data_IF_492468516922
#
_entry.id   IF_492468516922
#
_cell.length_a   1.000
_cell.length_b   1.000
_cell.length_c   1.000
_cell.angle_alpha   90.00
_cell.angle_beta   90.00
_cell.angle_gamma   90.00
#
_symmetry.space_group_name_H-M   'P 1'
#
loop_
_entity.id
_entity.type
_entity.pdbx_description
1 polymer ?
#
# COMPACT_ATOMS: atom_id res chain seq x y z
N UNK A 1 -11.34 17.24 -0.29
CA UNK A 1 -10.34 16.32 -0.29
C UNK A 1 -8.77 17.11 -0.60
N UNK A 2 -7.96 17.37 0.45
CA UNK A 2 -6.46 17.69 0.36
C UNK A 2 -5.79 16.70 -0.58
N UNK A 3 -4.60 17.16 -1.30
CA UNK A 3 -3.85 16.63 -2.11
C UNK A 3 -3.39 15.53 -1.45
N UNK A 4 -2.32 15.81 -0.12
CA UNK A 4 -2.30 14.98 1.28
C UNK A 4 -3.34 14.01 1.82
N UNK A 5 -4.78 14.20 1.43
CA UNK A 5 -5.57 12.93 1.15
C UNK A 5 -5.56 11.54 0.27
N UNK A 6 -5.21 12.62 -1.18
CA UNK A 6 -5.35 11.84 -1.85
C UNK A 6 -4.09 10.70 -2.21
N UNK A 7 -3.00 11.51 -2.10
CA UNK A 7 -1.76 10.69 -1.91
C UNK A 7 -1.95 9.49 -0.59
N UNK A 8 -2.30 9.41 0.20
CA UNK A 8 -2.96 8.21 1.25
C UNK A 8 -3.85 7.55 0.66
N UNK A 9 -4.52 7.93 0.21
CA UNK A 9 -5.36 7.14 -0.66
C UNK A 9 -4.80 6.18 -1.71
N UNK A 10 -3.91 6.89 -2.37
CA UNK A 10 -2.77 6.00 -3.35
C UNK A 10 -2.36 4.83 -2.63
N UNK A 11 -1.76 5.06 -1.59
CA UNK A 11 -0.59 4.84 -0.54
C UNK A 11 -1.46 3.58 -0.07
N UNK A 12 -2.74 3.48 0.65
CA UNK A 12 -3.47 2.70 0.85
C UNK A 12 -4.04 1.17 -0.14
N UNK A 13 -4.36 1.68 -1.34
CA UNK A 13 -4.51 1.13 -2.44
C UNK A 13 -3.53 0.22 -2.88
N UNK A 14 -2.07 1.00 -3.11
CA UNK A 14 -1.09 0.19 -3.38
C UNK A 14 -0.44 -0.53 -2.67
N UNK A 15 -0.65 -0.45 -1.20
CA UNK A 15 -0.59 -1.41 0.14
C UNK A 15 -1.20 -2.56 0.00
N UNK A 16 -2.57 -2.95 -0.71
CA UNK A 16 -3.36 -3.43 -0.73
C UNK A 16 -3.09 -4.43 -1.80
N UNK A 17 -2.49 -3.96 -3.11
CA UNK A 17 -2.15 -4.93 -4.29
C UNK A 17 -1.04 -5.20 -4.28
N UNK A 18 0.23 -4.97 -3.09
CA UNK A 18 1.56 -5.27 -3.35
C UNK A 18 1.81 -6.82 -2.84
N UNK A 19 2.52 -7.27 -4.15
CA UNK A 19 3.00 -8.74 -3.73
C UNK A 19 4.46 -8.64 -3.48
N UNK A 20 5.00 -9.69 -2.94
CA UNK A 20 6.47 -9.59 -2.63
C UNK A 20 7.33 -9.71 -3.68
N UNK A 21 8.51 -8.92 -3.53
CA UNK A 21 9.27 -8.43 -4.67
C UNK A 21 8.70 -7.54 -5.80
N UNK A 22 7.43 -6.99 -5.79
CA UNK A 22 7.01 -6.24 -6.69
C UNK A 22 7.62 -4.17 -6.02
N UNK A 23 7.87 -3.30 -7.06
CA UNK A 23 8.61 -2.64 -7.15
C UNK A 23 7.93 -1.51 -5.80
N UNK A 24 8.51 -0.95 -4.45
CA UNK A 24 8.13 -0.10 -3.67
C UNK A 24 7.56 1.43 -3.98
N UNK A 25 7.60 1.69 -5.15
CA UNK A 25 7.92 3.05 -5.93
C UNK A 25 7.00 3.02 -6.59
N UNK A 26 5.52 3.75 -6.87
CA UNK A 26 4.99 3.99 -7.81
C UNK A 26 4.71 5.49 -8.00
N UNK A 27 4.01 6.40 -9.23
CA UNK A 27 3.42 7.27 -9.40
C UNK A 27 2.23 7.73 -9.74
N UNK A 28 1.87 8.95 -9.07
CA UNK A 28 0.34 9.48 -9.00
C UNK A 28 0.24 10.46 -10.36
N UNK A 29 -0.69 10.73 -11.12
CA UNK A 29 -0.80 12.06 -11.85
C UNK A 29 -1.55 13.27 -11.11
N UNK A 30 -0.87 14.02 -10.89
CA UNK A 30 -0.98 15.39 -10.91
C UNK A 30 -1.75 16.44 -11.22
N UNK A 31 -2.64 17.31 -11.43
CA UNK A 31 -3.59 18.07 -12.25
C UNK A 31 -2.65 19.23 -11.60
N UNK A 32 -3.38 20.40 -12.75
CA UNK A 32 -2.90 21.74 -12.73
C UNK A 32 -2.58 22.37 -11.58
N UNK A 33 -3.57 22.09 -10.30
CA UNK A 33 -3.40 23.21 -9.56
C UNK A 33 -2.68 22.47 -8.17
N UNK A 34 -2.19 21.06 -8.45
CA UNK A 34 -1.70 20.22 -7.62
C UNK A 34 0.13 20.50 -7.70
N UNK A 35 0.86 20.14 -6.79
CA UNK A 35 2.21 20.69 -6.19
C UNK A 35 2.58 20.03 -5.38
N UNK A 36 4.23 19.37 -5.58
CA UNK A 36 4.53 18.44 -4.27
C UNK A 36 4.33 19.26 -3.03
N UNK A 37 4.43 20.86 -2.92
CA UNK A 37 4.85 21.92 -1.80
C UNK A 37 3.22 21.61 -1.36
N UNK A 38 1.68 20.83 -1.77
CA UNK A 38 0.77 21.43 -0.93
C UNK A 38 0.68 19.75 -0.23
N UNK A 39 1.65 19.09 -0.16
CA UNK A 39 2.19 17.59 1.10
C UNK A 39 2.33 17.87 2.17
N UNK A 40 1.55 17.54 2.96
CA UNK A 40 1.99 17.12 4.38
C UNK A 40 2.48 16.62 5.40
N UNK A 41 4.14 16.61 5.14
CA UNK A 41 4.35 15.20 5.69
C UNK A 41 4.01 14.84 7.02
N UNK A 42 3.87 15.60 7.80
CA UNK A 42 3.14 15.20 8.96
C UNK A 42 1.71 14.26 9.14
N UNK A 43 1.19 14.38 8.14
CA UNK A 43 0.09 13.66 7.48
C UNK A 43 -0.17 12.50 6.58
N UNK A 44 0.82 12.36 5.82
CA UNK A 44 1.71 11.34 4.82
C UNK A 44 1.51 9.85 6.34
N UNK A 45 1.33 8.98 4.78
CA UNK A 45 1.17 7.30 5.67
C UNK A 45 2.44 7.49 6.31
N UNK A 46 2.92 6.57 7.36
CA UNK A 46 4.04 6.41 8.38
C UNK A 46 4.73 5.56 7.14
N UNK A 47 3.82 5.17 6.07
CA UNK A 47 5.36 3.79 5.24
C UNK A 47 6.00 4.68 3.79
N UNK A 48 5.38 5.70 3.98
CA UNK A 48 5.93 6.71 3.38
C UNK A 48 7.23 7.03 3.31
N UNK A 49 8.16 6.88 2.36
CA UNK A 49 9.99 6.87 2.66
C UNK A 49 9.95 8.07 2.16
N UNK A 50 9.74 8.81 1.02
CA UNK A 50 10.37 9.50 -0.09
C UNK A 50 9.07 9.86 -0.93
N UNK A 51 8.88 10.99 -1.61
CA UNK A 51 8.73 11.47 -2.56
C UNK A 51 8.99 12.89 -3.71
N UNK A 52 8.47 12.86 -4.83
CA UNK A 52 9.63 13.83 -5.18
C UNK A 52 8.37 14.11 -6.64
N UNK A 53 8.39 15.39 -7.26
CA UNK A 53 7.67 15.37 -8.65
C UNK A 53 8.68 15.79 -9.54
N UNK A 54 7.95 14.98 -11.22
CA UNK A 54 8.82 15.27 -12.25
C UNK A 54 7.99 14.93 -13.48
N UNK A 55 7.56 15.79 -14.19
CA UNK A 55 6.85 15.84 -15.79
C UNK A 55 5.72 15.40 -15.21
N UNK A 56 4.71 16.14 -14.08
CA UNK A 56 3.50 16.57 -13.78
C UNK A 56 3.01 15.02 -12.93
N UNK A 57 3.48 14.07 -12.56
CA UNK A 57 3.45 13.29 -11.66
C UNK A 57 4.05 13.19 -10.51
N UNK A 58 3.46 12.76 -9.37
CA UNK A 58 4.34 12.50 -8.26
C UNK A 58 4.81 11.31 -7.57
N UNK A 59 5.75 11.18 -7.31
CA UNK A 59 6.66 9.57 -7.28
C UNK A 59 6.50 9.51 -6.08
N UNK A 60 6.30 8.42 -5.39
CA UNK A 60 6.02 8.07 -3.94
C UNK A 60 6.97 6.76 -3.79
N UNK A 61 7.61 6.86 -3.29
CA UNK A 61 8.84 5.78 -2.44
C UNK A 61 7.87 5.67 -0.81
N UNK A 62 7.69 3.88 -0.91
CA UNK A 62 7.34 3.50 0.00
C UNK A 62 8.78 2.83 0.91
N UNK A 63 8.46 2.33 2.66
CA UNK A 63 9.66 1.53 3.09
C UNK A 63 9.34 0.16 2.62
N UNK A 64 10.16 -0.31 1.95
CA UNK A 64 10.63 -1.69 0.89
C UNK A 64 10.28 -2.78 2.00
N UNK A 65 11.07 -2.38 3.49
CA UNK A 65 10.77 -3.23 4.73
C UNK A 65 9.42 -4.06 5.46
N UNK A 66 8.93 -2.64 5.35
CA UNK A 66 7.67 -2.17 6.24
C UNK A 66 6.67 -2.70 4.98
N UNK A 67 6.63 -3.04 3.96
CA UNK A 67 5.90 -3.60 2.70
C UNK A 67 6.08 -5.23 2.48
N UNK A 68 7.08 -5.75 2.74
CA UNK A 68 7.22 -6.85 2.98
C UNK A 68 6.80 -8.27 4.42
N UNK A 69 6.91 -6.93 5.51
CA UNK A 69 6.21 -6.99 6.52
C UNK A 69 5.02 -7.07 6.96
N UNK A 70 4.03 -6.44 6.11
CA UNK A 70 2.50 -6.28 5.79
C UNK A 70 1.81 -7.54 4.98
N UNK A 71 3.10 -7.45 3.88
CA UNK A 71 2.37 -8.47 2.81
C UNK A 71 2.64 -9.84 3.47
N UNK A 72 3.83 -10.64 4.59
CA UNK A 72 3.98 -11.65 5.21
C UNK A 72 2.93 -11.64 6.56
N UNK A 73 2.71 -10.74 6.72
CA UNK A 73 1.14 -10.93 8.14
C UNK A 73 -0.19 -11.03 7.39
N UNK A 74 -0.20 -10.61 6.31
CA UNK A 74 -1.16 -10.93 5.36
C UNK A 74 -1.57 -12.08 4.66
N UNK A 75 -0.35 -12.48 4.51
CA UNK A 75 -0.55 -13.92 3.92
C UNK A 75 -0.58 -14.78 5.14
N UNK A 76 -0.07 -14.66 6.39
CA UNK A 76 0.08 -15.85 7.23
C UNK A 76 -1.97 -15.96 7.90
N UNK A 77 -2.57 -14.76 7.93
CA UNK A 77 -3.45 -14.94 7.93
C UNK A 77 -4.64 -15.85 7.24
N UNK A 78 -4.26 -15.50 5.84
CA UNK A 78 -4.89 -16.44 4.72
C UNK A 78 -4.89 -17.71 5.11
N UNK A 79 -3.85 -18.14 5.45
CA UNK A 79 -3.61 -19.47 5.22
C UNK A 79 -3.46 -20.36 6.36
N UNK A 80 -3.91 -19.49 7.78
CA UNK A 80 -4.71 -20.01 9.05
C UNK A 80 -6.02 -19.52 8.51
N UNK A 81 -6.53 -18.94 7.74
CA UNK A 81 -8.13 -18.86 7.35
C UNK A 81 -8.75 -20.36 6.65
N UNK A 82 -7.27 -20.78 5.52
CA UNK A 82 -7.71 -21.48 4.62
C UNK A 82 -7.56 -23.20 5.02
N UNK A 83 -6.53 -23.16 6.17
CA UNK A 83 -6.20 -24.33 7.52
C UNK A 83 -8.10 -24.74 8.03
N UNK A 84 -8.16 -23.14 8.58
CA UNK A 84 -9.50 -23.88 9.04
C UNK A 84 -10.51 -24.06 8.24
N UNK A 85 -10.85 -23.46 6.99
CA UNK A 85 -12.03 -23.75 6.21
C UNK A 85 -11.73 -25.51 5.75
N UNK A 86 -10.31 -26.06 5.19
CA UNK A 86 -10.41 -27.20 4.94
C UNK A 86 -10.69 -28.23 5.76
N UNK A 87 -10.71 -28.22 7.29
CA UNK A 87 -10.80 -28.43 8.53
C UNK A 87 -12.43 -28.78 8.63
N UNK A 88 -13.02 -27.80 8.56
CA UNK A 88 -14.56 -27.56 8.46
C UNK A 88 -15.37 -28.61 7.63
N UNK A 89 -14.64 -28.53 6.12
CA UNK A 89 -15.02 -28.86 5.51
C UNK A 89 -14.41 -30.52 5.05
N UNK A 90 -13.61 -30.98 5.57
CA UNK A 90 -13.71 -32.67 6.08
C UNK A 90 -13.84 -32.91 7.02
N UNK A 91 -14.25 -32.51 8.21
CA UNK A 91 -14.78 -32.49 9.49
C UNK A 91 -16.24 -33.11 9.05
N UNK A 92 -17.03 -32.35 8.33
CA UNK A 92 -18.07 -32.38 7.64
C UNK A 92 -18.69 -33.67 6.80
N UNK A 93 -17.66 -33.97 6.24
CA UNK A 93 -17.54 -35.41 5.08
C UNK A 93 -17.64 -36.19 6.02
N UNK A 94 -16.71 -36.42 7.16
CA UNK A 94 -17.12 -37.61 8.11
C UNK A 94 -18.06 -37.51 9.24
#
# INVERSE_FOLDING_TARGET
>A
MTFTDKVNDWVSYFKDEYIDGDNNIFKIPMDDDESEEQLDEKQLDEIVSCVWSKNNYLYVELNASELEEQYKAKMKEWEEMREYENREYWESRF
#
